data_IF_250170678541
#
_entry.id   IF_250170678541
#
_cell.length_a   1.000
_cell.length_b   1.000
_cell.length_c   1.000
_cell.angle_alpha   90.00
_cell.angle_beta   90.00
_cell.angle_gamma   90.00
#
_symmetry.space_group_name_H-M   'P 1'
#
loop_
_entity.id
_entity.type
_entity.pdbx_description
1 polymer ?
#
# COMPACT_ATOMS: atom_id res chain seq x y z
N UNK A 1 9.64 61.48 -49.42
CA UNK A 1 9.91 61.69 -47.77
C UNK A 1 8.84 60.56 -47.18
N UNK A 2 9.52 59.79 -46.47
CA UNK A 2 8.11 58.57 -45.98
C UNK A 2 7.87 57.58 -47.18
N UNK A 3 8.42 56.12 -46.58
CA UNK A 3 8.55 55.13 -45.59
C UNK A 3 8.18 53.86 -45.81
N UNK A 4 9.19 53.36 -45.80
CA UNK A 4 8.98 51.54 -45.65
C UNK A 4 8.16 51.26 -44.66
N UNK A 5 7.31 50.60 -44.70
CA UNK A 5 6.81 49.60 -43.93
C UNK A 5 6.91 48.46 -43.71
N UNK A 6 7.72 47.63 -43.32
CA UNK A 6 8.00 45.99 -43.53
C UNK A 6 6.83 45.39 -42.43
N UNK A 7 6.01 44.53 -42.82
CA UNK A 7 5.31 43.64 -42.47
C UNK A 7 6.53 42.58 -42.06
N UNK A 8 6.68 42.12 -40.60
CA UNK A 8 6.90 41.01 -40.02
C UNK A 8 5.76 40.32 -39.65
N UNK A 9 5.70 39.36 -40.77
CA UNK A 9 4.91 38.04 -39.98
C UNK A 9 5.42 36.85 -39.17
N UNK A 10 4.92 37.31 -37.80
CA UNK A 10 4.72 36.69 -36.80
C UNK A 10 4.56 34.63 -36.74
N UNK A 11 4.80 34.14 -37.30
CA UNK A 11 5.24 32.66 -37.14
C UNK A 11 5.46 32.54 -35.77
N UNK A 12 3.47 32.15 -35.30
CA UNK A 12 4.07 31.20 -33.79
C UNK A 12 3.94 30.20 -34.33
N UNK A 13 4.76 29.58 -33.66
CA UNK A 13 5.38 28.21 -33.61
C UNK A 13 5.04 27.64 -31.95
N UNK A 14 3.24 26.91 -32.16
CA UNK A 14 2.71 26.18 -31.32
C UNK A 14 3.69 24.99 -31.31
N UNK A 15 4.36 24.84 -30.39
CA UNK A 15 5.31 23.71 -29.84
C UNK A 15 3.90 22.94 -29.29
N UNK A 16 3.58 22.16 -29.76
CA UNK A 16 2.82 20.89 -29.39
C UNK A 16 3.70 19.96 -28.20
N UNK A 17 3.47 19.32 -27.26
CA UNK A 17 4.64 18.34 -26.85
C UNK A 17 4.66 17.07 -27.63
N UNK A 18 5.05 16.92 -28.92
CA UNK A 18 5.34 15.64 -29.32
C UNK A 18 5.46 14.73 -28.71
N UNK A 19 5.05 13.78 -28.02
CA UNK A 19 5.33 12.33 -27.59
C UNK A 19 5.65 11.59 -28.91
N UNK A 20 6.89 11.40 -28.62
CA UNK A 20 7.46 10.24 -30.25
C UNK A 20 6.53 9.06 -30.02
N UNK A 21 6.12 8.75 -31.33
CA UNK A 21 4.97 7.28 -31.07
C UNK A 21 5.42 6.05 -30.99
N UNK A 22 6.97 6.04 -30.69
CA UNK A 22 7.37 4.94 -30.21
C UNK A 22 7.89 5.15 -28.74
N UNK A 23 7.53 6.07 -27.61
CA UNK A 23 7.51 5.98 -26.58
C UNK A 23 6.75 6.03 -25.86
N UNK A 24 5.40 6.51 -26.69
CA UNK A 24 4.07 5.95 -26.08
C UNK A 24 3.52 4.82 -26.71
N UNK A 25 3.61 4.34 -27.53
CA UNK A 25 4.24 2.33 -27.69
C UNK A 25 4.77 1.65 -26.69
N UNK A 26 6.48 2.42 -25.76
CA UNK A 26 6.90 1.64 -24.87
C UNK A 26 5.84 1.47 -23.21
N UNK A 27 5.46 2.86 -23.46
CA UNK A 27 4.52 2.91 -21.90
C UNK A 27 3.53 1.90 -21.54
N UNK A 28 2.90 1.90 -23.13
CA UNK A 28 1.79 0.97 -23.27
C UNK A 28 2.24 -0.41 -22.40
N UNK A 29 3.49 -0.73 -23.77
CA UNK A 29 3.96 -1.93 -23.25
C UNK A 29 4.11 -2.34 -21.84
N UNK A 30 5.05 -1.14 -21.61
CA UNK A 30 4.96 -0.82 -19.82
C UNK A 30 3.90 -1.39 -19.14
N UNK A 31 3.07 -0.75 -19.08
CA UNK A 31 1.63 -0.78 -18.29
C UNK A 31 1.09 -1.99 -18.69
N UNK A 32 0.86 -2.52 -19.79
CA UNK A 32 0.30 -4.24 -19.71
C UNK A 32 1.77 -4.97 -19.13
N UNK A 33 2.45 -4.65 -19.19
CA UNK A 33 3.50 -5.58 -18.30
C UNK A 33 3.16 -5.79 -16.96
N UNK A 34 2.82 -4.53 -16.13
CA UNK A 34 2.56 -4.30 -14.79
C UNK A 34 1.01 -4.87 -14.56
N UNK A 35 0.21 -4.83 -15.46
CA UNK A 35 -1.17 -5.76 -15.46
C UNK A 35 -1.17 -7.30 -15.55
N UNK A 36 -0.48 -7.78 -16.16
CA UNK A 36 -0.02 -8.85 -16.30
C UNK A 36 0.72 -9.89 -15.05
N UNK A 37 1.81 -8.98 -14.90
CA UNK A 37 2.54 -9.54 -13.18
C UNK A 37 1.10 -9.54 -12.21
N UNK A 38 0.30 -8.24 -12.17
CA UNK A 38 -0.86 -8.46 -11.24
C UNK A 38 -1.71 -9.22 -11.37
N UNK A 39 -2.43 -9.58 -12.49
CA UNK A 39 -3.21 -10.76 -12.99
C UNK A 39 -2.86 -12.20 -12.82
N UNK A 40 -1.29 -12.08 -12.59
CA UNK A 40 -0.64 -13.50 -12.02
C UNK A 40 -0.52 -14.16 -10.62
N UNK A 41 -0.24 -12.59 -10.05
CA UNK A 41 -0.23 -12.68 -8.43
C UNK A 41 -1.36 -12.52 -7.47
N UNK A 42 -2.48 -12.01 -8.28
CA UNK A 42 -3.80 -11.20 -7.94
C UNK A 42 -5.05 -13.02 -7.62
N UNK A 43 -4.51 -13.28 -5.96
CA UNK A 43 -5.03 -14.14 -6.19
C UNK A 43 -7.11 -13.86 -6.10
N UNK A 44 -7.54 -12.79 -5.57
CA UNK A 44 -8.86 -12.21 -5.29
C UNK A 44 -9.52 -11.87 -6.59
N UNK A 45 -9.17 -12.65 -8.19
CA UNK A 45 -9.79 -12.84 -9.48
C UNK A 45 -10.49 -14.44 -9.08
N UNK A 46 -9.53 -15.28 -8.07
CA UNK A 46 -10.19 -16.56 -8.19
C UNK A 46 -11.66 -16.00 -7.01
N UNK A 47 -12.64 -16.97 -7.42
CA UNK A 47 -14.02 -16.96 -7.11
C UNK A 47 -14.27 -17.34 -5.93
N UNK A 48 -13.17 -18.13 -5.46
CA UNK A 48 -13.45 -18.69 -3.78
C UNK A 48 -11.99 -19.18 -3.50
N UNK A 49 -11.54 -19.03 -2.61
CA UNK A 49 -10.33 -19.78 -1.86
C UNK A 49 -10.13 -19.38 -0.41
N UNK A 50 -8.98 -20.63 0.34
CA UNK A 50 -8.83 -19.95 1.88
C UNK A 50 -7.29 -19.96 2.13
N UNK A 51 -6.94 -19.01 2.88
CA UNK A 51 -5.31 -19.07 3.50
C UNK A 51 -5.55 -19.66 4.87
N UNK A 52 -4.85 -20.28 4.97
CA UNK A 52 -4.27 -21.02 6.84
C UNK A 52 -2.90 -20.59 7.01
N UNK A 53 -2.35 -19.72 7.82
CA UNK A 53 -1.22 -19.30 7.78
C UNK A 53 -1.00 -19.54 9.41
N UNK A 54 0.39 -19.77 10.05
CA UNK A 54 1.09 -19.23 11.39
C UNK A 54 1.87 -17.83 10.98
N UNK A 55 1.55 -16.70 11.69
CA UNK A 55 1.95 -15.61 11.56
C UNK A 55 3.06 -15.55 12.63
N UNK A 56 4.31 -14.76 12.88
CA UNK A 56 4.71 -14.18 13.08
C UNK A 56 5.66 -12.68 13.97
N UNK A 57 5.23 -11.71 14.48
CA UNK A 57 5.90 -11.02 14.58
C UNK A 57 7.00 -10.39 15.72
N UNK A 58 7.42 -9.41 15.59
CA UNK A 58 9.05 -8.92 16.48
C UNK A 58 8.28 -8.26 17.49
N UNK A 59 7.99 -8.59 18.68
CA UNK A 59 7.78 -8.11 20.66
C UNK A 59 8.72 -7.95 20.66
N UNK A 60 9.49 -6.56 20.72
CA UNK A 60 10.85 -6.11 21.74
C UNK A 60 11.91 -6.92 20.71
N UNK A 61 12.25 -7.69 20.15
CA UNK A 61 13.37 -8.23 19.57
C UNK A 61 13.07 -10.02 19.95
N UNK A 62 12.01 -10.17 20.31
CA UNK A 62 11.27 -11.69 20.71
C UNK A 62 10.15 -11.87 19.84
N UNK A 63 10.66 -13.34 19.18
CA UNK A 63 8.81 -13.65 18.50
C UNK A 63 8.05 -13.78 19.08
N UNK A 64 6.76 -13.55 18.81
CA UNK A 64 5.63 -13.63 18.93
C UNK A 64 4.51 -14.10 17.96
N UNK A 65 4.15 -15.34 18.33
CA UNK A 65 3.73 -16.37 17.20
C UNK A 65 2.51 -16.31 17.30
N UNK A 66 1.32 -16.12 15.88
CA UNK A 66 -0.18 -15.87 16.27
C UNK A 66 -0.48 -16.93 15.19
N UNK A 67 -1.93 -16.94 14.32
CA UNK A 67 -2.56 -17.37 13.36
C UNK A 67 -3.17 -16.54 12.58
N UNK A 68 -2.95 -16.58 11.33
CA UNK A 68 -3.81 -15.83 10.23
C UNK A 68 -4.75 -17.04 9.28
N UNK A 69 -6.05 -16.22 9.30
CA UNK A 69 -6.95 -17.09 8.66
C UNK A 69 -7.57 -15.83 7.29
N UNK A 70 -7.88 -16.53 6.01
CA UNK A 70 -9.00 -15.63 4.96
C UNK A 70 -9.96 -16.69 4.43
N UNK A 71 -11.00 -16.78 4.28
CA UNK A 71 -11.98 -17.53 3.73
C UNK A 71 -12.17 -15.92 2.39
N UNK A 72 -11.98 -16.34 1.35
CA UNK A 72 -12.87 -15.46 0.25
C UNK A 72 -13.99 -16.27 -0.54
N UNK A 73 -14.68 -15.83 -0.26
CA UNK A 73 -16.05 -16.30 -1.29
C UNK A 73 -16.51 -15.16 -2.03
N UNK A 74 -15.80 -14.81 -3.01
CA UNK A 74 -15.56 -13.40 -4.00
C UNK A 74 -16.41 -11.99 -2.95
N UNK A 75 -16.21 -10.93 -3.80
CA UNK A 75 -16.04 -9.60 -3.03
C UNK A 75 -17.52 -9.18 -2.08
N UNK A 76 -18.37 -10.02 -2.12
CA UNK A 76 -19.55 -9.66 -1.67
C UNK A 76 -19.54 -10.57 -0.15
N UNK A 77 -18.78 -11.49 -0.04
CA UNK A 77 -18.45 -12.39 0.91
C UNK A 77 -17.02 -12.99 0.97
N UNK A 78 -16.35 -12.50 2.06
CA UNK A 78 -15.24 -12.71 3.00
C UNK A 78 -14.62 -12.94 4.47
N UNK A 79 -14.17 -13.29 4.81
CA UNK A 79 -13.89 -12.97 6.43
C UNK A 79 -12.76 -13.48 6.73
N UNK A 80 -11.71 -12.32 7.50
CA UNK A 80 -10.31 -12.19 7.75
C UNK A 80 -10.26 -12.47 9.34
N UNK A 81 -9.31 -13.23 9.67
CA UNK A 81 -8.76 -13.22 11.13
C UNK A 81 -7.08 -13.29 11.80
N UNK A 82 -6.84 -12.72 12.00
CA UNK A 82 -6.20 -12.41 12.62
C UNK A 82 -5.84 -12.96 14.47
N UNK A 83 -4.75 -13.31 14.81
CA UNK A 83 -4.98 -13.88 16.55
C UNK A 83 -3.77 -14.21 17.08
N UNK A 84 -2.99 -13.21 18.16
CA UNK A 84 -2.23 -13.38 18.73
C UNK A 84 -2.09 -13.45 19.93
N UNK A 85 -1.16 -13.61 21.18
CA UNK A 85 -1.18 -13.58 22.49
C UNK A 85 -1.38 -11.58 22.78
N UNK A 86 -2.43 -11.03 23.05
CA UNK A 86 -3.08 -10.26 23.66
C UNK A 86 -3.67 -9.30 22.46
N UNK A 87 -4.10 -9.82 21.09
CA UNK A 87 -4.42 -9.32 20.39
C UNK A 87 -5.47 -10.27 19.24
N UNK A 88 -6.37 -9.73 19.03
CA UNK A 88 -7.29 -10.58 18.08
C UNK A 88 -8.39 -9.79 17.01
N UNK A 89 -8.30 -9.56 15.78
CA UNK A 89 -8.89 -8.71 14.81
C UNK A 89 -9.80 -9.79 13.83
N UNK A 90 -10.72 -9.76 13.68
CA UNK A 90 -11.34 -10.51 12.45
C UNK A 90 -12.63 -9.30 11.97
N UNK A 91 -12.44 -9.58 11.16
CA UNK A 91 -13.08 -8.80 9.63
C UNK A 91 -13.89 -9.57 8.58
N UNK A 92 -15.50 -8.88 8.42
CA UNK A 92 -16.30 -9.94 7.57
C UNK A 92 -16.75 -9.09 6.90
N UNK A 93 -16.44 -8.97 5.82
CA UNK A 93 -16.95 -8.28 4.35
C UNK A 93 -17.66 -8.94 3.25
N UNK A 94 -18.34 -7.88 2.74
CA UNK A 94 -19.58 -7.50 1.69
C UNK A 94 -20.36 -6.86 1.82
N UNK A 95 -20.97 -6.87 -0.08
CA UNK A 95 -22.14 -5.62 -0.24
C UNK A 95 -21.86 -4.58 0.12
N UNK A 96 -20.36 -3.79 0.04
CA UNK A 96 -19.47 -2.57 0.66
C UNK A 96 -19.65 -2.29 1.97
N UNK A 97 -19.87 -3.15 2.41
CA UNK A 97 -19.69 -3.28 4.58
C UNK A 97 -18.49 -4.25 4.40
N UNK A 98 -17.85 -3.56 5.79
CA UNK A 98 -17.05 -4.50 6.73
C UNK A 98 -17.35 -4.36 7.96
N UNK A 99 -17.13 -5.29 8.86
CA UNK A 99 -17.33 -5.39 10.28
C UNK A 99 -16.52 -6.08 10.60
N UNK A 100 -15.34 -5.07 11.65
CA UNK A 100 -14.57 -5.20 12.13
C UNK A 100 -14.96 -5.05 13.57
N UNK A 101 -14.03 -6.27 14.34
CA UNK A 101 -13.94 -7.12 15.68
C UNK A 101 -12.51 -6.63 16.31
N UNK A 102 -11.79 -6.01 16.63
CA UNK A 102 -10.73 -6.25 17.45
C UNK A 102 -10.30 -5.98 18.88
N UNK A 103 -9.32 -6.36 19.73
CA UNK A 103 -9.33 -6.26 20.85
C UNK A 103 -8.72 -5.63 21.24
N UNK A 104 -7.96 -4.23 20.24
CA UNK A 104 -8.21 -2.76 20.68
C UNK A 104 -9.05 -1.94 19.88
N UNK A 105 -8.61 -0.69 20.27
CA UNK A 105 -9.27 0.51 19.37
C UNK A 105 -8.63 0.67 18.49
N UNK A 106 -7.71 0.31 18.54
CA UNK A 106 -6.36 0.76 17.16
C UNK A 106 -5.47 -0.49 16.26
N UNK A 107 -4.96 -0.75 15.50
CA UNK A 107 -4.20 -1.69 14.81
C UNK A 107 -2.95 -1.60 15.36
N UNK A 108 -2.13 -2.52 16.23
CA UNK A 108 -0.47 -2.08 16.81
C UNK A 108 0.16 -2.37 15.80
N UNK A 109 1.45 -1.01 15.76
CA UNK A 109 2.07 -1.25 14.69
C UNK A 109 2.80 -2.53 13.89
N UNK A 110 3.06 -3.71 14.68
CA UNK A 110 3.56 -4.47 13.99
C UNK A 110 2.39 -5.51 13.92
N UNK A 111 1.14 -5.55 13.95
CA UNK A 111 0.26 -6.06 13.40
C UNK A 111 -0.18 -5.37 12.03
N UNK A 112 0.06 -3.94 11.82
CA UNK A 112 -0.13 -3.02 10.30
C UNK A 112 1.34 -3.89 9.73
N UNK A 113 2.43 -3.79 10.44
CA UNK A 113 3.43 -4.08 9.44
C UNK A 113 3.08 -6.01 9.03
N UNK A 114 2.36 -6.81 9.75
CA UNK A 114 1.75 -7.56 9.01
C UNK A 114 0.68 -7.64 8.29
N UNK A 115 0.01 -6.75 8.44
CA UNK A 115 -1.03 -6.35 6.86
C UNK A 115 -0.23 -6.23 5.96
N UNK A 116 0.59 -5.11 6.27
CA UNK A 116 1.67 -4.55 5.18
C UNK A 116 2.26 -6.08 4.00
N UNK A 117 2.85 -7.54 5.14
CA UNK A 117 3.61 -8.32 4.85
C UNK A 117 2.45 -9.33 3.80
N UNK A 118 1.04 -9.17 4.28
CA UNK A 118 -0.20 -10.30 3.72
C UNK A 118 0.37 -9.72 1.90
N UNK A 119 0.18 -8.23 1.84
CA UNK A 119 0.43 -7.89 0.16
C UNK A 119 -1.37 -7.81 -0.41
N UNK A 120 -2.33 -7.61 0.67
CA UNK A 120 -3.55 -7.40 0.28
C UNK A 120 -4.34 -6.93 1.40
N UNK A 121 -5.76 -6.15 1.48
CA UNK A 121 -5.97 -5.55 1.95
C UNK A 121 -6.17 -4.37 2.19
N UNK A 122 -7.34 -3.43 3.45
CA UNK A 122 -7.01 -2.16 3.55
C UNK A 122 -5.95 -1.03 4.08
N UNK A 123 -5.18 -2.04 4.68
CA UNK A 123 -3.55 -0.78 5.40
C UNK A 123 -2.76 -0.46 4.70
N UNK A 124 -2.81 -1.20 2.91
CA UNK A 124 -2.21 -1.14 2.19
C UNK A 124 -2.16 0.87 1.35
N UNK A 125 -1.37 1.57 1.21
CA UNK A 125 -1.10 2.47 1.20
C UNK A 125 0.00 2.83 0.05
N UNK A 126 -0.28 4.42 -0.51
CA UNK A 126 1.12 3.88 -1.47
C UNK A 126 2.09 4.97 -0.80
N UNK A 127 2.02 5.40 0.15
CA UNK A 127 2.66 6.37 1.03
C UNK A 127 4.24 5.96 1.39
N UNK A 128 5.46 6.40 0.72
CA UNK A 128 6.69 6.25 0.18
C UNK A 128 6.84 5.52 -1.53
N UNK A 129 5.67 5.49 -1.92
CA UNK A 129 6.16 5.94 -3.44
C UNK A 129 6.16 4.65 -3.70
N UNK A 130 5.97 3.50 -3.28
CA UNK A 130 6.30 2.04 -3.83
C UNK A 130 4.80 1.67 -3.73
N UNK A 131 4.50 -0.03 -4.58
CA UNK A 131 3.30 -0.34 -3.96
C UNK A 131 3.64 -1.39 -3.28
N UNK A 132 3.40 -1.82 -2.33
CA UNK A 132 3.29 -3.42 -1.55
C UNK A 132 2.38 -4.44 -2.08
N UNK A 133 1.63 -4.32 -2.85
CA UNK A 133 0.42 -4.75 -3.19
C UNK A 133 0.82 -6.29 -3.94
N UNK A 134 -0.30 -6.76 -4.24
CA UNK A 134 -0.40 -8.24 -4.85
C UNK A 134 -1.33 -8.05 -5.99
N UNK A 135 -2.59 -7.06 -5.77
CA UNK A 135 -3.89 -7.16 -5.98
C UNK A 135 -4.06 -5.90 -7.11
N UNK A 136 -3.26 -4.66 -6.93
CA UNK A 136 -3.20 -3.77 -7.35
C UNK A 136 -2.24 -3.17 -7.85
N UNK A 137 -1.56 -1.89 -8.80
CA UNK A 137 -0.43 -1.32 -9.03
C UNK A 137 -0.77 -0.12 -8.00
N UNK A 138 -1.68 0.12 -7.97
CA UNK A 138 -2.53 1.70 -7.10
C UNK A 138 -2.14 2.74 -8.06
N UNK A 139 -2.17 2.47 -9.42
CA UNK A 139 -2.34 3.28 -10.71
C UNK A 139 -3.33 3.96 -10.96
N UNK A 140 -3.22 5.38 -11.49
CA UNK A 140 -4.66 5.79 -11.70
C UNK A 140 -4.38 6.26 -13.29
N UNK A 141 -5.59 6.16 -13.51
CA UNK A 141 -5.37 6.69 -14.92
C UNK A 141 -5.30 8.22 -15.58
N UNK A 142 -4.97 8.91 -14.41
CA UNK A 142 -4.48 10.35 -14.89
C UNK A 142 -2.64 10.34 -14.86
N UNK A 143 -2.25 8.76 -14.29
CA UNK A 143 -0.97 8.93 -13.91
C UNK A 143 0.14 8.70 -15.21
N UNK A 144 1.18 9.69 -15.49
CA UNK A 144 1.67 9.39 -16.28
C UNK A 144 2.91 8.75 -16.33
N UNK A 145 3.24 7.77 -17.12
CA UNK A 145 4.65 7.14 -17.46
C UNK A 145 5.60 7.90 -17.56
N UNK A 146 6.39 8.20 -16.38
CA UNK A 146 7.73 9.42 -16.41
C UNK A 146 8.88 8.78 -17.48
N UNK A 147 9.22 7.68 -16.73
CA UNK A 147 10.55 6.42 -17.16
C UNK A 147 10.19 4.90 -16.42
N UNK A 148 11.21 4.34 -18.00
CA UNK A 148 11.16 3.42 -17.86
C UNK A 148 12.58 2.72 -17.33
N UNK A 149 12.91 1.99 -16.43
CA UNK A 149 13.82 1.21 -15.37
C UNK A 149 14.31 0.20 -15.43
N UNK A 150 15.71 0.17 -15.69
CA UNK A 150 16.52 -1.60 -15.29
C UNK A 150 16.79 -1.09 -13.62
N UNK A 151 16.51 -2.09 -12.97
CA UNK A 151 16.75 -2.39 -11.48
C UNK A 151 17.69 -3.70 -11.13
N UNK A 152 18.47 -3.93 -10.44
CA UNK A 152 19.01 -5.31 -10.16
C UNK A 152 19.08 -5.23 -8.56
N UNK A 153 17.95 -6.14 -7.77
CA UNK A 153 17.82 -6.49 -6.58
C UNK A 153 18.05 -7.75 -6.43
N UNK A 154 18.89 -8.14 -5.49
CA UNK A 154 18.90 -9.75 -5.03
C UNK A 154 19.75 -10.85 -5.71
N UNK A 155 20.35 -9.84 -7.45
CA UNK A 155 20.78 -10.94 -8.04
C UNK A 155 19.89 -10.94 -9.27
N UNK A 156 17.87 -10.50 -9.00
CA UNK A 156 17.36 -10.22 -10.10
C UNK A 156 16.82 -9.29 -10.86
N UNK A 157 16.98 -9.71 -12.02
CA UNK A 157 16.64 -8.00 -12.89
C UNK A 157 15.32 -7.77 -12.53
N UNK A 158 15.15 -6.59 -12.68
CA UNK A 158 13.62 -5.67 -12.91
C UNK A 158 13.52 -4.93 -13.51
N UNK A 159 12.72 -5.10 -14.22
CA UNK A 159 11.84 -3.59 -15.37
C UNK A 159 11.04 -3.15 -14.36
N UNK A 160 11.39 -1.86 -14.00
CA UNK A 160 10.57 -0.62 -13.32
C UNK A 160 9.86 0.11 -14.20
N UNK A 161 8.60 0.73 -13.61
CA UNK A 161 7.81 1.92 -14.39
C UNK A 161 7.86 2.82 -13.24
N UNK A 162 8.48 4.09 -13.57
CA UNK A 162 7.86 5.22 -12.32
C UNK A 162 6.79 6.00 -13.19
N UNK A 163 5.89 6.55 -12.33
CA UNK A 163 4.61 6.86 -12.92
C UNK A 163 4.50 8.11 -11.92
N UNK A 164 4.40 9.32 -12.39
CA UNK A 164 3.90 10.58 -11.95
C UNK A 164 2.61 11.07 -11.64
N UNK A 165 1.91 11.80 -10.80
CA UNK A 165 0.62 12.03 -10.55
C UNK A 165 0.49 13.49 -11.41
N UNK A 166 -0.57 13.78 -11.18
CA UNK A 166 -1.30 15.39 -11.15
C UNK A 166 -0.13 16.36 -10.24
N UNK A 167 0.03 16.07 -8.98
CA UNK A 167 1.14 16.63 -7.79
C UNK A 167 1.96 16.52 -8.07
N UNK A 168 3.08 16.13 -9.24
CA UNK A 168 4.02 15.35 -9.41
C UNK A 168 4.89 14.86 -8.20
N UNK A 169 3.98 13.99 -7.46
CA UNK A 169 4.24 12.52 -6.84
C UNK A 169 4.86 11.39 -7.50
N UNK A 170 5.62 10.63 -7.71
CA UNK A 170 6.32 9.42 -7.99
C UNK A 170 5.78 8.00 -7.56
N UNK A 171 5.82 6.98 -7.67
CA UNK A 171 5.91 5.71 -7.70
C UNK A 171 5.98 4.80 -8.71
N UNK A 172 6.98 4.26 -7.89
CA UNK A 172 7.87 3.04 -8.91
C UNK A 172 7.25 1.47 -8.94
N UNK A 173 7.04 1.20 -9.28
CA UNK A 173 6.36 -0.34 -9.58
C UNK A 173 7.45 -1.31 -10.52
N UNK A 174 8.03 -2.37 -10.03
CA UNK A 174 8.50 -3.55 -10.16
C UNK A 174 8.28 -4.73 -11.36
N UNK A 175 8.71 -4.94 -12.04
CA UNK A 175 8.46 -7.10 -12.33
C UNK A 175 9.67 -7.15 -12.79
N UNK A 176 9.66 -8.05 -11.58
CA UNK A 176 11.16 -9.29 -11.86
C UNK A 176 10.55 -9.82 -13.58
N UNK A 177 11.84 -9.56 -14.15
CA UNK A 177 12.29 -10.05 -15.41
C UNK A 177 12.27 -11.34 -15.92
N UNK A 178 12.66 -12.50 -14.87
CA UNK A 178 12.58 -13.67 -14.88
C UNK A 178 11.16 -14.19 -14.70
N UNK A 179 10.75 -13.84 -13.30
CA UNK A 179 9.26 -14.60 -12.94
C UNK A 179 8.22 -14.21 -13.67
N UNK A 180 7.95 -13.05 -13.78
CA UNK A 180 6.73 -12.00 -14.57
C UNK A 180 6.25 -11.64 -12.71
N UNK A 181 7.05 -11.68 -11.98
CA UNK A 181 5.83 -11.35 -10.73
C UNK A 181 6.93 -10.08 -10.08
N UNK A 182 5.35 -9.17 -9.33
CA UNK A 182 5.13 -8.00 -8.70
C UNK A 182 6.54 -8.00 -8.30
N UNK A 183 7.53 -7.10 -8.05
CA UNK A 183 8.67 -7.20 -6.65
C UNK A 183 7.63 -6.03 -6.04
N UNK A 184 7.60 -5.97 -4.81
CA UNK A 184 6.96 -5.30 -3.85
C UNK A 184 7.44 -4.47 -3.08
N UNK A 185 9.01 -4.36 -3.20
CA UNK A 185 9.75 -3.49 -2.69
C UNK A 185 11.29 -3.81 -1.44
N UNK A 186 12.18 -3.36 -0.94
CA UNK A 186 13.12 -3.98 -0.51
C UNK A 186 12.61 -4.11 0.85
N UNK A 187 11.30 -3.78 1.35
CA UNK A 187 10.99 -3.80 2.61
C UNK A 187 10.29 -5.32 2.52
N UNK A 188 10.29 -6.22 1.90
CA UNK A 188 9.47 -7.45 1.52
C UNK A 188 10.76 -8.81 0.62
N UNK A 189 10.75 -9.58 1.68
CA UNK A 189 11.04 -11.25 1.42
C UNK A 189 10.72 -12.21 1.14
N UNK A 190 9.39 -12.06 -0.19
CA UNK A 190 8.04 -13.19 -0.23
C UNK A 190 9.10 -14.20 -1.30
N UNK A 191 8.77 -15.50 -0.65
CA UNK A 191 9.46 -16.80 -1.37
C UNK A 191 8.42 -17.93 -1.82
N UNK A 192 8.81 -18.70 -2.08
CA UNK A 192 8.39 -19.86 -2.33
C UNK A 192 6.57 -20.07 -3.19
N UNK A 193 6.91 -19.42 -4.12
CA UNK A 193 6.10 -19.09 -4.57
C UNK A 193 5.40 -20.35 -6.02
N UNK A 194 4.46 -20.55 -4.99
CA UNK A 194 3.57 -21.46 -5.37
C UNK A 194 2.08 -21.68 -6.84
N UNK A 195 1.85 -22.25 -7.85
CA UNK A 195 0.39 -22.02 -8.39
C UNK A 195 -0.72 -22.32 -7.71
N UNK A 196 -1.89 -21.78 -7.57
CA UNK A 196 -3.32 -22.20 -7.02
C UNK A 196 -4.49 -21.72 -8.30
N UNK A 197 -4.86 -22.70 -8.94
CA UNK A 197 -6.20 -22.83 -10.09
C UNK A 197 -5.66 -21.26 -10.88
N UNK A 198 -4.42 -21.26 -11.44
CA UNK A 198 -3.93 -20.44 -12.83
C UNK A 198 -3.78 -19.37 -12.15
N UNK A 199 -3.21 -18.94 -10.76
CA UNK A 199 -2.25 -18.35 -10.23
C UNK A 199 -1.18 -18.52 -9.70
N UNK A 200 -0.32 -17.27 -8.86
CA UNK A 200 0.87 -18.15 -8.67
C UNK A 200 0.52 -17.09 -6.64
N UNK A 201 1.17 -17.31 -6.08
CA UNK A 201 0.97 -17.06 -4.78
C UNK A 201 2.19 -17.11 -3.62
N UNK A 202 2.52 -16.43 -3.05
CA UNK A 202 4.03 -17.24 -1.96
C UNK A 202 3.20 -17.73 -0.78
N UNK A 203 4.09 -18.99 -0.51
CA UNK A 203 3.74 -19.18 0.73
C UNK A 203 4.48 -19.22 1.71
N UNK A 204 5.80 -18.54 1.88
CA UNK A 204 6.31 -17.62 2.82
C UNK A 204 6.36 -16.00 2.19
N UNK A 205 5.73 -15.12 3.04
CA UNK A 205 6.00 -13.47 3.28
C UNK A 205 6.43 -12.74 4.17
N UNK A 206 7.22 -12.31 4.04
CA UNK A 206 7.82 -11.37 4.89
C UNK A 206 7.70 -9.43 5.05
N UNK A 207 7.59 -9.37 6.21
CA UNK A 207 7.91 -7.33 6.13
C UNK A 207 9.22 -7.04 7.12
N UNK A 208 10.37 -6.52 6.10
CA UNK A 208 11.53 -6.45 6.85
C UNK A 208 11.85 -4.53 6.69
N UNK A 209 12.20 -4.13 8.19
CA UNK A 209 12.16 -3.31 8.49
C UNK A 209 14.08 -2.68 9.18
N UNK A 210 14.68 -2.09 8.67
CA UNK A 210 15.64 -1.80 8.65
C UNK A 210 16.66 -3.01 8.84
N UNK A 211 16.68 -4.09 8.11
CA UNK A 211 17.11 -5.11 7.77
C UNK A 211 16.69 -6.22 8.70
N UNK A 212 15.75 -6.18 9.46
CA UNK A 212 15.02 -7.21 10.24
C UNK A 212 14.55 -7.59 9.41
N UNK A 213 13.48 -8.96 9.61
CA UNK A 213 12.80 -9.57 9.86
C UNK A 213 11.76 -9.03 10.71
N UNK A 214 10.56 -8.57 10.96
CA UNK A 214 9.87 -8.06 11.99
C UNK A 214 8.33 -8.66 11.48
N UNK A 215 7.43 -9.00 10.31
CA UNK A 215 6.59 -9.70 10.48
C UNK A 215 7.28 -11.20 9.60
N UNK A 216 6.17 -12.55 9.60
CA UNK A 216 6.50 -12.99 8.88
C UNK A 216 5.14 -13.79 8.75
N UNK A 217 4.89 -14.64 7.54
CA UNK A 217 3.54 -15.05 7.68
C UNK A 217 3.81 -16.87 6.76
N UNK A 218 3.66 -17.82 7.08
CA UNK A 218 3.89 -18.84 6.55
C UNK A 218 3.10 -19.66 6.22
N UNK A 219 2.28 -19.99 4.72
CA UNK A 219 0.77 -20.28 4.48
C UNK A 219 1.00 -21.46 4.46
N UNK A 220 0.00 -22.57 5.26
CA UNK A 220 0.54 -23.73 4.91
C UNK A 220 -0.91 -24.59 4.46
N UNK A 221 -1.92 -23.38 4.24
CA UNK A 221 -3.17 -23.69 3.58
C UNK A 221 -3.18 -22.86 2.46
N UNK A 222 -3.47 -22.61 0.97
CA UNK A 222 -3.97 -22.35 0.25
C UNK A 222 -4.40 -22.82 -1.19
N UNK A 223 -5.56 -23.47 -0.92
CA UNK A 223 -6.55 -24.09 -1.79
C UNK A 223 -7.89 -23.12 -2.19
N UNK A 224 -7.91 -23.38 -3.77
CA UNK A 224 -9.80 -22.71 -4.37
C UNK A 224 -10.43 -23.55 -4.46
N UNK A 225 -10.11 -24.43 -3.50
CA UNK A 225 -11.63 -25.28 -3.69
C UNK A 225 -13.04 -25.29 -2.68
N UNK A 226 -14.06 -24.65 -3.28
CA UNK A 226 -15.36 -24.76 -2.50
C UNK A 226 -15.85 -24.21 -1.63
N UNK A 227 -17.03 -24.10 -2.13
CA UNK A 227 -18.25 -23.00 -0.85
C UNK A 227 -17.86 -23.55 0.07
N UNK A 228 -17.92 -22.70 0.87
CA UNK A 228 -17.56 -22.00 2.20
C UNK A 228 -19.30 -22.62 2.96
N UNK A 229 -19.34 -22.66 4.43
CA UNK A 229 -20.69 -22.83 5.21
C UNK A 229 -21.27 -21.61 5.05
N UNK A 230 -22.33 -21.00 4.59
CA UNK A 230 -22.72 -19.77 5.07
C UNK A 230 -22.99 -18.92 6.02
N UNK A 231 -22.80 -20.05 7.14
CA UNK A 231 -22.89 -18.98 8.22
C UNK A 231 -21.37 -18.61 8.94
N UNK A 232 -20.37 -18.90 7.88
CA UNK A 232 -18.89 -18.43 7.86
C UNK A 232 -18.54 -17.37 7.78
N UNK A 233 -19.48 -16.49 7.17
CA UNK A 233 -19.37 -15.08 7.14
C UNK A 233 -20.50 -14.41 7.93
N UNK A 234 -21.58 -14.61 9.17
CA UNK A 234 -22.26 -14.49 9.14
C UNK A 234 -21.40 -13.06 10.14
N UNK A 235 -21.70 -11.64 10.14
CA UNK A 235 -21.25 -10.45 11.04
C UNK A 235 -21.30 -10.82 12.26
N UNK A 236 -20.42 -10.12 12.43
CA UNK A 236 -20.11 -10.42 14.10
C UNK A 236 -21.09 -9.09 15.39
N UNK A 237 -21.99 -10.54 16.06
CA UNK A 237 -22.83 -9.78 16.76
C UNK A 237 -22.74 -8.81 17.42
N UNK A 238 -23.63 -7.37 17.39
CA UNK A 238 -22.92 -5.97 18.53
C UNK A 238 -21.93 -5.35 17.61
N UNK A 239 -21.33 -5.54 16.26
CA UNK A 239 -21.00 -5.06 15.32
C UNK A 239 -21.16 -3.98 14.32
N UNK A 240 -20.99 -2.70 14.15
CA UNK A 240 -21.94 -1.99 13.23
C UNK A 240 -20.73 -2.01 12.07
N UNK A 241 -21.58 -2.21 10.93
CA UNK A 241 -20.37 -2.32 9.70
C UNK A 241 -20.35 -0.89 9.56
N UNK A 242 -18.54 -0.24 8.57
CA UNK A 242 -18.38 0.53 8.33
C UNK A 242 -18.56 0.02 6.20
N UNK A 243 -18.41 1.37 5.52
CA UNK A 243 -18.56 1.10 4.32
C UNK A 243 -16.94 0.59 4.12
N UNK A 244 -16.21 -0.10 3.23
CA UNK A 244 -15.23 -1.05 2.62
C UNK A 244 -15.47 -1.98 2.08
N UNK A 245 -14.26 -2.12 1.59
CA UNK A 245 -13.95 -3.91 0.80
C UNK A 245 -12.54 -4.42 1.57
N UNK A 246 -12.77 -6.15 0.80
CA UNK A 246 -11.23 -6.48 0.57
C UNK A 246 -9.73 -5.60 0.60
N UNK A 247 -10.33 -4.81 -0.63
CA UNK A 247 -8.98 -4.36 -1.45
C UNK A 247 -9.22 -3.37 -1.38
N UNK A 248 -9.40 -2.18 -1.23
CA UNK A 248 -9.93 -0.62 -1.70
C UNK A 248 -8.58 -0.25 -2.83
N UNK A 249 -8.97 0.58 -3.71
CA UNK A 249 -7.59 1.15 -4.22
C UNK A 249 -7.03 1.99 -3.18
N UNK A 250 -5.82 2.11 -3.07
CA UNK A 250 -5.31 2.52 -2.11
C UNK A 250 -5.79 4.28 -1.70
N UNK A 251 -5.20 4.68 -0.86
CA UNK A 251 -5.30 6.10 -0.67
C UNK A 251 -3.89 7.03 -1.26
N UNK A 252 -3.96 8.09 -1.74
CA UNK A 252 -2.60 8.42 -2.30
C UNK A 252 -2.42 10.02 -1.59
N UNK A 253 -1.23 10.37 -1.28
CA UNK A 253 -0.99 11.68 -0.72
C UNK A 253 -0.97 12.67 -1.95
N UNK A 254 -1.55 13.69 -1.87
CA UNK A 254 -1.74 14.97 -2.72
C UNK A 254 -1.19 15.83 -2.29
N UNK A 255 -1.11 16.13 -1.46
CA UNK A 255 -0.35 17.63 -0.67
C UNK A 255 0.17 17.15 0.94
N UNK A 256 1.53 17.61 0.77
CA UNK A 256 2.04 17.41 2.39
C UNK A 256 2.65 18.60 2.64
N UNK A 257 2.87 18.97 3.93
CA UNK A 257 4.06 19.72 4.94
C UNK A 257 4.99 18.92 5.23
N UNK A 258 6.64 19.38 5.22
CA UNK A 258 7.33 19.05 6.02
C UNK A 258 7.19 19.26 7.54
N UNK A 259 7.39 18.43 8.11
CA UNK A 259 7.37 18.46 9.53
C UNK A 259 8.54 19.32 10.25
N UNK A 260 7.98 20.31 10.99
CA UNK A 260 9.06 21.16 11.66
C UNK A 260 10.24 19.75 12.49
N UNK A 261 11.33 20.15 12.66
CA UNK A 261 12.19 19.32 13.58
C UNK A 261 12.59 20.39 14.76
N UNK A 262 11.79 20.21 15.85
CA UNK A 262 11.96 20.61 17.01
C UNK A 262 13.50 21.21 17.88
N UNK A 263 13.09 22.85 18.36
CA UNK A 263 14.57 22.79 18.55
C UNK A 263 14.67 22.05 19.99
N UNK A 264 14.32 21.25 21.20
CA UNK A 264 14.72 20.56 22.30
C UNK A 264 15.35 19.26 21.40
N UNK A 265 14.50 18.81 20.47
CA UNK A 265 15.05 17.53 19.62
C UNK A 265 16.22 17.43 19.07
N UNK A 266 16.76 18.84 18.25
CA UNK A 266 18.11 19.44 17.62
C UNK A 266 18.98 19.29 18.81
N UNK A 267 18.46 19.73 19.95
CA UNK A 267 19.62 20.28 20.66
C UNK A 267 19.76 18.76 21.53
N UNK A 268 19.06 18.39 21.64
CA UNK A 268 19.28 16.46 22.54
C UNK A 268 19.68 15.61 21.55
N UNK A 269 20.17 15.23 20.53
CA UNK A 269 20.19 15.07 19.06
C UNK A 269 19.30 13.87 18.96
N UNK A 270 17.49 13.98 19.03
CA UNK A 270 17.36 12.93 19.20
C UNK A 270 16.39 13.15 17.65
N UNK A 271 16.81 11.45 16.94
CA UNK A 271 16.72 11.13 15.74
C UNK A 271 15.58 9.95 15.56
N UNK A 272 14.76 9.75 14.84
CA UNK A 272 14.48 8.40 14.53
C UNK A 272 13.05 8.59 14.34
N UNK A 273 12.02 7.27 13.88
CA UNK A 273 10.64 7.35 13.70
C UNK A 273 9.80 7.54 14.22
N UNK A 274 8.66 8.66 14.24
CA UNK A 274 7.51 9.02 14.78
C UNK A 274 6.67 8.35 13.74
N UNK A 275 5.68 7.56 14.55
CA UNK A 275 4.77 6.44 13.89
C UNK A 275 3.27 7.16 14.55
N UNK A 276 2.33 7.14 13.91
CA UNK A 276 1.34 7.99 14.11
C UNK A 276 -0.25 7.30 12.97
N UNK A 277 -0.90 6.85 14.25
CA UNK A 277 -2.18 5.77 13.80
C UNK A 277 -3.07 7.16 13.36
N UNK A 278 -3.59 6.87 12.24
CA UNK A 278 -4.97 7.73 11.67
C UNK A 278 -5.73 7.42 10.84
N UNK A 279 -7.03 7.96 10.63
CA UNK A 279 -7.97 7.95 9.59
C UNK A 279 -7.88 8.71 8.24
N UNK A 280 -8.06 8.17 7.18
CA UNK A 280 -8.17 8.52 6.06
C UNK A 280 -9.34 8.53 6.24
N UNK A 281 -10.16 9.93 5.98
CA UNK A 281 -11.84 9.74 5.56
C UNK A 281 -12.07 9.70 4.26
N UNK A 282 -13.44 9.99 4.11
CA UNK A 282 -13.93 9.75 2.74
C UNK A 282 -13.56 11.50 2.14
N UNK A 283 -13.36 12.39 3.13
CA UNK A 283 -12.94 13.77 2.12
C UNK A 283 -11.61 13.41 2.13
N UNK A 284 -10.67 12.97 2.25
CA UNK A 284 -8.81 13.00 2.14
C UNK A 284 -8.37 13.64 2.99
N UNK A 285 -9.21 13.97 3.93
CA UNK A 285 -8.58 14.56 5.22
C UNK A 285 -8.04 13.48 5.99
N UNK A 286 -6.79 13.45 6.87
CA UNK A 286 -6.52 12.44 7.81
C UNK A 286 -6.74 13.07 9.17
N UNK A 287 -7.32 12.13 9.60
CA UNK A 287 -7.74 12.47 11.19
C UNK A 287 -6.82 11.15 12.32
N UNK A 288 -6.20 12.03 12.59
CA UNK A 288 -4.96 12.20 14.15
C UNK A 288 -5.67 11.02 14.62
N UNK A 289 -6.01 9.73 15.46
CA UNK A 289 -5.66 9.49 16.73
C UNK A 289 -5.19 9.33 17.87
N UNK A 290 -3.85 9.02 16.89
CA UNK A 290 -2.86 9.06 18.37
C UNK A 290 -1.49 8.73 17.83
N UNK A 291 -0.36 9.06 18.90
CA UNK A 291 1.05 8.60 18.35
C UNK A 291 1.14 7.63 18.69
N UNK A 292 1.79 6.31 17.99
CA UNK A 292 1.80 5.02 18.77
C UNK A 292 3.21 4.84 19.07
N UNK A 293 4.52 5.40 18.25
CA UNK A 293 5.89 5.55 18.90
C UNK A 293 6.31 6.59 18.56
N UNK A 294 7.30 7.31 18.85
CA UNK A 294 8.23 8.51 18.52
C UNK A 294 9.30 8.36 19.81
N UNK A 295 10.42 9.17 19.17
CA UNK A 295 11.50 9.04 20.13
C UNK A 295 11.33 10.25 20.70
N UNK A 296 10.75 11.12 20.73
CA UNK A 296 10.27 12.07 21.37
C UNK A 296 8.62 12.50 21.76
N UNK A 297 8.21 13.42 22.91
CA UNK A 297 6.88 14.07 22.61
C UNK A 297 6.84 15.27 21.98
N UNK A 298 7.95 15.83 21.76
CA UNK A 298 8.30 16.80 21.00
C UNK A 298 8.12 16.89 19.22
N UNK A 299 8.84 16.02 19.01
CA UNK A 299 8.98 15.20 17.08
C UNK A 299 7.11 14.32 17.35
N UNK A 300 6.78 13.70 17.96
CA UNK A 300 5.58 12.85 18.13
C UNK A 300 4.28 14.39 17.94
N UNK A 301 4.46 15.47 18.55
CA UNK A 301 3.93 16.87 18.51
C UNK A 301 4.32 17.43 16.46
N UNK A 302 5.10 17.61 16.39
CA UNK A 302 5.91 17.85 14.93
C UNK A 302 4.83 16.97 14.02
N UNK A 303 5.28 15.59 14.29
CA UNK A 303 4.31 14.41 13.34
C UNK A 303 2.84 14.81 13.13
N UNK A 304 2.35 15.02 14.11
CA UNK A 304 0.96 15.46 14.15
C UNK A 304 0.16 16.65 13.61
N UNK A 305 1.31 17.55 13.88
CA UNK A 305 0.50 18.99 13.13
C UNK A 305 1.49 18.74 11.30
N UNK A 306 1.80 18.13 11.35
CA UNK A 306 2.39 18.15 9.70
C UNK A 306 1.66 17.22 9.02
N UNK A 307 1.34 16.18 9.99
CA UNK A 307 -0.12 15.57 9.17
C UNK A 307 -0.99 15.96 8.70
N UNK A 308 -1.31 16.88 10.09
CA UNK A 308 -2.97 17.25 9.92
C UNK A 308 -3.15 18.56 8.78
N UNK A 309 -2.02 18.92 8.08
CA UNK A 309 -1.80 19.31 7.15
C UNK A 309 -2.16 18.90 5.93
N UNK A 310 -1.77 17.40 5.89
CA UNK A 310 -2.04 16.83 4.68
C UNK A 310 -2.80 16.78 3.97
N UNK A 311 -3.20 16.35 2.53
CA UNK A 311 -4.08 15.93 2.01
C UNK A 311 -4.00 14.85 1.30
N UNK A 312 -4.94 13.89 0.82
CA UNK A 312 -5.09 12.62 0.38
C UNK A 312 -6.20 12.55 -0.37
N UNK A 313 -5.96 12.16 -2.08
CA UNK A 313 -7.05 11.37 -2.38
C UNK A 313 -7.49 9.93 -1.54
N UNK A 314 -8.64 10.16 -1.56
CA UNK A 314 -9.56 9.00 -0.41
C UNK A 314 -9.42 7.55 -0.98
N UNK A 315 -9.13 6.32 -0.17
CA UNK A 315 -8.88 4.86 -0.50
C UNK A 315 -10.73 4.63 -1.31
N UNK A 316 -10.74 4.33 -2.79
CA UNK A 316 -12.32 3.37 -2.82
C UNK A 316 -11.99 2.25 -2.77
N UNK A 317 -13.50 1.85 -3.18
CA UNK A 317 -14.06 0.61 -2.84
C UNK A 317 -15.11 0.80 -4.18
N UNK A 318 -14.99 0.35 -5.42
CA UNK A 318 -16.20 0.18 -6.44
C UNK A 318 -15.95 2.21 -7.13
N UNK A 319 -14.64 2.86 -6.79
CA UNK A 319 -14.93 4.25 -6.96
C UNK A 319 -15.76 5.07 -5.79
N UNK A 320 -16.29 4.29 -4.88
CA UNK A 320 -16.47 4.94 -4.47
C UNK A 320 -15.58 5.42 -2.97
N UNK A 321 -15.41 6.46 -2.58
CA UNK A 321 -14.74 6.85 -1.48
C UNK A 321 -15.00 5.84 -0.32
N UNK A 322 -14.01 5.45 0.95
CA UNK A 322 -14.12 5.12 1.67
C UNK A 322 -13.32 5.51 2.97
N UNK A 323 -13.75 5.08 4.13
CA UNK A 323 -12.61 5.77 4.93
C UNK A 323 -11.42 4.66 5.47
N UNK A 324 -10.54 4.71 5.93
CA UNK A 324 -9.33 3.68 5.86
C UNK A 324 -8.56 4.45 7.12
N UNK A 325 -7.94 3.20 8.19
CA UNK A 325 -7.13 3.56 9.26
C UNK A 325 -6.16 3.07 8.56
N UNK A 326 -4.80 3.74 8.84
CA UNK A 326 -3.34 3.44 8.57
C UNK A 326 -2.31 3.96 9.54
N UNK A 327 -1.11 3.66 9.68
CA UNK A 327 -0.50 4.55 10.21
C UNK A 327 0.79 5.26 9.34
N UNK A 328 0.95 6.59 9.82
CA UNK A 328 1.63 7.24 8.89
C UNK A 328 3.09 7.58 9.39
N UNK A 329 4.50 7.42 9.05
CA UNK A 329 5.47 7.41 9.59
C UNK A 329 6.23 8.68 8.88
N UNK A 330 7.20 9.50 9.72
CA UNK A 330 7.72 10.22 9.93
C UNK A 330 9.17 10.28 10.33
N UNK A 331 10.16 10.18 9.45
CA UNK A 331 12.00 9.85 9.66
C UNK A 331 12.16 11.08 10.02
N UNK A 332 12.78 11.20 11.59
CA UNK A 332 13.93 12.34 12.04
C UNK A 332 15.20 12.28 11.90
N UNK A 333 15.96 12.63 10.66
CA UNK A 333 16.86 12.31 10.50
C UNK A 333 18.16 14.22 10.72
N UNK A 334 19.41 14.24 11.55
CA UNK A 334 19.68 15.20 11.80
C UNK A 334 20.70 15.33 10.36
N UNK A 335 20.90 16.27 9.23
CA UNK A 335 21.84 15.81 8.74
C UNK A 335 23.12 16.41 9.07
N UNK A 336 24.18 15.75 8.75
CA UNK A 336 25.68 15.73 9.29
C UNK A 336 26.33 16.67 9.31
#
# INVERSE_FOLDING_TARGET
MNRCILLLAVVGILVSPLLDASDASKQEEAIKRLEQAVSKTNIFDLPSFQITATAQIDNRGKPLDGSYRLLWNGPEQWREEISFPGYTEVQVGGKEKVWIQRSTDFIPFRIFQLHAALGFGSSLGTDAGRSGSFVHTGLSPKDKVKKLRSRKQHGDKLTCVETENEVKSTLEICVNDSTGNLFRGASYEDSDYQPVSGKIFPRFLSFVEDGKTVAKVNVSDLSASGQFPPDSFTPLAGVSPEAGCMNPMPYRRIKSVAPEYPQDARQQHLEGMAVVDVWIGIDGVPRVRKVVASPSASLGTSSVNAITAWRYEPAACNGKPVQVETVLRINYTLSP
#
